data_IF_665474945615
#
_entry.id   IF_665474945615
#
_cell.length_a   1.000
_cell.length_b   1.000
_cell.length_c   1.000
_cell.angle_alpha   90.00
_cell.angle_beta   90.00
_cell.angle_gamma   90.00
#
_symmetry.space_group_name_H-M   'P 1'
#
loop_
_entity.id
_entity.type
_entity.pdbx_description
1 polymer ?
#
# COMPACT_ATOMS: atom_id res chain seq x y z
N UNK A 1 -1.79 -18.24 21.21
CA UNK A 1 -1.68 -16.47 20.81
C UNK A 1 -2.03 -16.39 19.18
N UNK A 2 -2.72 -15.31 18.88
CA UNK A 2 -3.16 -14.94 17.56
C UNK A 2 -2.40 -14.16 17.03
N UNK A 3 -1.48 -13.62 17.52
CA UNK A 3 -0.34 -12.50 16.72
C UNK A 3 -0.09 -12.42 15.82
N UNK A 4 0.78 -13.77 15.77
CA UNK A 4 1.96 -13.75 14.44
C UNK A 4 0.97 -14.47 13.11
N UNK A 5 -0.61 -15.01 13.24
CA UNK A 5 -1.82 -14.89 12.10
C UNK A 5 -1.88 -13.22 11.79
N UNK A 6 -2.08 -12.77 12.36
CA UNK A 6 -2.17 -11.32 12.25
C UNK A 6 -1.09 -10.46 11.63
N UNK A 7 0.03 -10.81 12.30
CA UNK A 7 1.58 -10.17 11.28
C UNK A 7 1.42 -10.54 9.85
N UNK A 8 1.23 -12.20 9.79
CA UNK A 8 1.24 -12.26 8.56
C UNK A 8 0.22 -12.31 7.59
N UNK A 9 -0.65 -11.47 8.28
CA UNK A 9 -1.99 -10.90 7.17
C UNK A 9 -1.96 -9.43 6.63
N UNK A 10 -0.71 -8.81 8.29
CA UNK A 10 -0.26 -7.10 7.94
C UNK A 10 0.26 -7.23 7.01
N UNK A 11 1.46 -8.58 6.64
CA UNK A 11 2.77 -8.68 5.95
C UNK A 11 2.53 -8.49 4.81
N UNK A 12 1.03 -9.23 4.03
CA UNK A 12 0.56 -9.80 3.30
C UNK A 12 -0.30 -8.30 2.06
N UNK A 13 -0.63 -7.45 3.29
CA UNK A 13 -1.71 -6.46 3.00
C UNK A 13 -0.44 -4.80 2.71
N UNK A 14 0.54 -4.83 3.44
CA UNK A 14 1.74 -4.55 3.06
C UNK A 14 2.14 -4.66 1.97
N UNK A 15 2.46 -5.63 1.62
CA UNK A 15 2.73 -6.12 0.36
C UNK A 15 2.16 -5.52 -0.99
N UNK A 16 0.92 -5.97 -0.67
CA UNK A 16 -0.74 -5.39 -1.69
C UNK A 16 -0.57 -3.87 -1.83
N UNK A 17 -0.63 -3.17 -0.85
CA UNK A 17 -0.10 -1.83 -0.55
C UNK A 17 0.89 -1.43 -1.44
N UNK A 18 2.12 -1.74 -1.08
CA UNK A 18 3.53 -1.52 -1.73
C UNK A 18 2.98 -1.90 -3.18
N UNK A 19 2.71 -3.07 -3.73
CA UNK A 19 2.13 -3.48 -5.25
C UNK A 19 1.42 -2.56 -6.12
N UNK A 20 0.64 -2.11 -5.18
CA UNK A 20 -0.52 -0.64 -6.03
C UNK A 20 -0.08 0.17 -6.32
N UNK A 21 0.70 0.89 -4.85
CA UNK A 21 1.06 1.96 -5.46
C UNK A 21 2.44 2.30 -6.73
N UNK A 22 2.94 1.13 -6.73
CA UNK A 22 4.08 0.68 -7.93
C UNK A 22 3.55 1.25 -9.11
N UNK A 23 2.55 0.06 -8.90
CA UNK A 23 1.16 0.55 -10.39
C UNK A 23 0.64 1.57 -10.86
N UNK A 24 0.35 1.75 -9.52
CA UNK A 24 -0.20 3.80 -9.87
C UNK A 24 0.86 4.65 -10.22
N UNK A 25 1.93 4.64 -9.84
CA UNK A 25 2.99 5.22 -10.53
C UNK A 25 3.99 5.12 -11.94
N UNK A 26 3.80 3.19 -12.41
CA UNK A 26 3.59 3.10 -14.22
C UNK A 26 2.19 3.32 -14.65
N UNK A 27 1.47 3.19 -14.31
CA UNK A 27 0.05 3.56 -15.49
C UNK A 27 -0.01 4.95 -15.06
N UNK A 28 0.34 5.92 -14.36
CA UNK A 28 0.23 7.81 -14.16
C UNK A 28 0.95 8.18 -14.58
N UNK A 29 2.49 7.80 -15.34
CA UNK A 29 3.87 8.31 -15.33
C UNK A 29 3.88 9.22 -15.94
N UNK A 30 2.58 9.58 -16.88
CA UNK A 30 2.99 11.01 -17.70
C UNK A 30 2.91 12.40 -16.42
N UNK A 31 2.00 12.10 -15.42
CA UNK A 31 1.63 12.39 -13.98
C UNK A 31 3.22 12.42 -13.23
N UNK A 32 3.93 13.33 -13.12
CA UNK A 32 5.42 13.21 -12.53
C UNK A 32 5.64 13.54 -10.99
N UNK A 33 4.61 14.39 -10.65
CA UNK A 33 4.07 14.23 -9.30
C UNK A 33 3.35 12.41 -8.70
N UNK A 34 2.97 12.34 -8.96
CA UNK A 34 2.21 10.91 -9.32
C UNK A 34 3.54 9.70 -9.31
N UNK A 35 3.71 9.99 -10.19
CA UNK A 35 5.14 9.06 -10.65
C UNK A 35 6.04 8.75 -9.19
N UNK A 36 6.47 9.93 -9.08
CA UNK A 36 7.43 10.13 -7.58
C UNK A 36 7.00 10.04 -6.87
N UNK A 37 6.16 10.41 -6.34
CA UNK A 37 5.67 10.53 -4.53
C UNK A 37 5.02 9.32 -4.60
N UNK A 38 4.31 8.11 -5.13
CA UNK A 38 3.70 6.94 -5.32
C UNK A 38 5.17 5.77 -5.06
N UNK A 39 6.39 6.03 -5.75
CA UNK A 39 7.44 5.61 -5.52
C UNK A 39 8.31 5.80 -4.41
N UNK A 40 8.12 6.69 -3.69
CA UNK A 40 8.40 7.36 -2.50
C UNK A 40 7.39 6.51 -1.28
N UNK A 41 6.77 6.49 -1.44
CA UNK A 41 5.07 6.08 -0.40
C UNK A 41 5.73 4.26 -0.56
N UNK A 42 6.26 3.48 -1.86
CA UNK A 42 6.49 2.58 -1.89
C UNK A 42 7.82 2.22 -1.29
N UNK A 43 8.94 3.08 -1.15
CA UNK A 43 9.84 3.06 -0.03
C UNK A 43 9.26 3.00 1.28
N UNK A 44 8.38 3.52 1.89
CA UNK A 44 7.79 3.32 3.04
C UNK A 44 7.02 2.03 3.27
N UNK A 45 6.10 1.36 2.36
CA UNK A 45 5.40 0.00 3.00
C UNK A 45 6.91 -1.10 2.38
N UNK A 46 8.07 -0.42 1.95
CA UNK A 46 9.31 -1.57 2.09
C UNK A 46 9.74 -1.73 3.40
N UNK A 47 10.13 -0.73 4.12
CA UNK A 47 10.13 -0.34 4.98
C UNK A 47 9.46 -0.92 6.31
N UNK A 48 8.17 -1.02 6.25
CA UNK A 48 7.09 -1.42 7.19
C UNK A 48 6.82 -3.68 6.74
N UNK A 49 7.66 -3.61 5.33
CA UNK A 49 7.07 -5.17 5.45
C UNK A 49 8.41 -5.79 6.15
N UNK A 50 9.43 -5.20 5.96
CA UNK A 50 10.93 -5.40 6.66
C UNK A 50 11.14 -5.53 7.97
N UNK A 51 10.32 -4.47 8.79
CA UNK A 51 9.70 -4.22 10.19
C UNK A 51 8.79 -5.87 10.74
N UNK A 52 8.32 -5.75 9.74
CA UNK A 52 7.19 -6.97 10.21
C UNK A 52 7.69 -8.03 10.05
N UNK A 53 8.67 -8.32 9.14
CA UNK A 53 9.02 -9.98 8.87
C UNK A 53 10.22 -9.98 10.18
N UNK A 54 11.09 -8.79 10.46
CA UNK A 54 11.92 -8.85 11.55
C UNK A 54 11.00 -9.90 12.98
N UNK A 55 10.20 -8.83 13.19
CA UNK A 55 9.42 -9.08 14.51
C UNK A 55 8.45 -10.47 14.16
N UNK A 56 7.99 -10.47 13.33
CA UNK A 56 7.27 -12.00 12.64
C UNK A 56 8.13 -13.02 13.46
N UNK A 57 9.02 -13.08 13.48
CA UNK A 57 10.03 -14.40 13.62
C UNK A 57 9.54 -14.56 15.29
N UNK A 58 9.82 -13.84 16.15
CA UNK A 58 8.93 -13.87 17.71
C UNK A 58 7.84 -14.06 17.96
N UNK A 59 7.07 -14.59 16.94
CA UNK A 59 5.67 -14.96 16.77
C UNK A 59 5.81 -16.20 15.93
N UNK A 60 6.71 -16.92 15.81
CA UNK A 60 6.22 -17.83 14.85
C UNK A 60 6.40 -18.00 13.27
N UNK A 61 6.76 -17.19 13.00
CA UNK A 61 6.39 -16.21 11.67
C UNK A 61 7.36 -16.06 11.02
N UNK A 62 7.81 -16.76 9.77
CA UNK A 62 8.76 -17.16 8.05
C UNK A 62 8.15 -15.95 7.26
N UNK A 63 8.30 -14.71 7.77
CA UNK A 63 7.71 -13.54 6.47
C UNK A 63 9.06 -13.31 5.29
N UNK A 64 8.88 -13.06 4.31
CA UNK A 64 9.76 -12.16 3.21
C UNK A 64 10.46 -11.21 3.58
N UNK A 65 11.64 -10.25 4.14
CA UNK A 65 11.86 -9.10 4.48
C UNK A 65 11.53 -8.33 3.43
N UNK A 66 12.16 -8.25 1.83
CA UNK A 66 12.12 -7.98 0.92
C UNK A 66 11.06 -8.59 -0.20
N UNK A 67 10.18 -8.75 -0.50
CA UNK A 67 9.45 -9.72 -0.93
C UNK A 67 9.55 -8.86 -2.52
N UNK A 68 9.24 -8.96 -4.16
CA UNK A 68 9.09 -8.81 -4.97
C UNK A 68 7.80 -8.13 -5.30
N UNK A 69 8.27 -7.06 -5.80
CA UNK A 69 7.42 -5.70 -5.81
C UNK A 69 6.70 -5.50 -6.98
N UNK A 70 7.49 -5.87 -8.23
CA UNK A 70 7.61 -5.35 -9.71
C UNK A 70 6.53 -6.26 -10.33
N UNK A 71 5.72 -5.60 -11.33
CA UNK A 71 4.79 -6.12 -12.21
C UNK A 71 5.33 -7.38 -12.88
N UNK A 72 5.20 -8.80 -12.87
CA UNK A 72 5.42 -9.56 -13.96
C UNK A 72 4.68 -9.32 -15.07
N UNK A 73 5.59 -10.09 -16.15
CA UNK A 73 5.24 -9.85 -17.33
C UNK A 73 3.58 -10.16 -18.08
N UNK A 74 3.59 -11.16 -17.49
CA UNK A 74 1.75 -11.99 -17.04
C UNK A 74 0.66 -10.49 -16.80
N UNK A 75 0.98 -9.67 -15.97
CA UNK A 75 0.63 -8.62 -15.58
C UNK A 75 0.68 -7.40 -16.49
N UNK A 76 1.76 -7.07 -16.60
CA UNK A 76 1.98 -6.62 -17.65
C UNK A 76 1.45 -6.39 -18.86
N UNK A 77 1.07 -7.96 -19.79
CA UNK A 77 0.15 -8.58 -20.71
C UNK A 77 -1.11 -8.38 -20.60
N UNK A 78 -1.78 -8.70 -19.38
CA UNK A 78 -3.06 -8.20 -18.80
C UNK A 78 -3.34 -6.70 -18.68
N UNK A 79 -2.67 -6.31 -19.09
CA UNK A 79 -3.05 -4.35 -18.35
C UNK A 79 -3.39 -4.00 -19.83
N UNK A 80 -1.88 -4.36 -20.85
CA UNK A 80 -2.23 -4.45 -22.22
C UNK A 80 -3.29 -4.58 -22.77
N UNK A 81 -3.70 -6.02 -22.89
CA UNK A 81 -4.82 -6.34 -22.81
C UNK A 81 -6.36 -6.38 -22.96
N UNK A 82 -6.24 -5.48 -21.79
CA UNK A 82 -7.70 -4.89 -20.84
C UNK A 82 -7.58 -3.27 -21.94
N UNK A 83 -6.87 -2.80 -21.92
CA UNK A 83 -6.52 -1.45 -22.47
C UNK A 83 -7.12 -1.80 -24.47
N UNK A 84 -6.44 -3.15 -24.89
CA UNK A 84 -6.74 -2.98 -26.21
C UNK A 84 -8.14 -3.58 -26.74
N UNK A 85 -8.79 -4.44 -25.60
CA UNK A 85 -10.10 -4.92 -25.33
C UNK A 85 -11.64 -3.61 -25.09
N UNK A 86 -10.83 -2.74 -25.00
CA UNK A 86 -11.84 -1.16 -25.20
C UNK A 86 -12.35 -1.53 -23.94
N UNK A 87 -12.11 -1.66 -22.59
CA UNK A 87 -12.94 -1.68 -21.18
C UNK A 87 -12.78 0.06 -21.36
N UNK A 88 -14.29 0.51 -21.05
CA UNK A 88 -14.49 2.07 -20.75
C UNK A 88 -13.88 2.71 -20.05
N UNK A 89 -12.53 2.84 -19.95
CA UNK A 89 -11.82 3.46 -18.48
C UNK A 89 -10.90 3.98 -19.33
N UNK A 90 -11.19 5.48 -19.73
CA UNK A 90 -10.50 6.81 -19.84
C UNK A 90 -9.06 6.90 -19.14
N UNK A 91 -8.32 7.02 -19.37
CA UNK A 91 -6.75 6.95 -18.52
C UNK A 91 -7.16 7.63 -16.97
N UNK A 92 -8.07 9.49 -17.62
CA UNK A 92 -8.44 9.79 -16.34
C UNK A 92 -9.58 9.24 -15.37
N UNK A 93 -10.39 8.20 -15.82
CA UNK A 93 -11.18 7.54 -14.74
C UNK A 93 -10.34 6.05 -14.37
N UNK A 94 -9.13 5.82 -14.64
CA UNK A 94 -8.71 4.54 -14.18
C UNK A 94 -7.81 5.39 -13.03
N UNK A 95 -7.18 6.45 -13.01
CA UNK A 95 -6.47 7.53 -12.60
C UNK A 95 -7.84 7.46 -10.92
N UNK A 96 -8.73 7.60 -11.01
CA UNK A 96 -9.54 7.72 -9.76
C UNK A 96 -9.90 6.48 -8.88
N UNK A 97 -9.89 5.47 -10.21
CA UNK A 97 -10.37 4.38 -9.22
C UNK A 97 -8.70 3.62 -9.13
N UNK A 98 -7.49 3.97 -8.76
CA UNK A 98 -6.34 3.44 -8.51
C UNK A 98 -6.29 4.22 -7.31
N UNK A 99 -6.26 5.51 -7.03
CA UNK A 99 -6.09 6.17 -6.44
C UNK A 99 -7.30 6.14 -5.61
N UNK A 100 -8.50 5.94 -5.50
CA UNK A 100 -9.71 5.39 -4.83
C UNK A 100 -8.59 3.58 -3.79
N UNK A 101 -8.63 3.18 -4.89
CA UNK A 101 -8.04 1.65 -4.30
C UNK A 101 -6.90 1.64 -3.07
N UNK A 102 -5.77 2.97 -3.63
CA UNK A 102 -4.63 3.28 -2.36
C UNK A 102 -5.12 3.95 -1.12
N UNK A 103 -6.23 4.12 -1.38
CA UNK A 103 -6.67 5.21 -0.23
C UNK A 103 -7.57 4.08 0.91
N UNK A 104 -8.47 2.95 0.57
CA UNK A 104 -8.70 2.21 1.08
C UNK A 104 -7.64 1.00 1.54
N UNK A 105 -6.92 0.65 0.80
CA UNK A 105 -5.84 0.23 1.10
C UNK A 105 -5.29 0.22 2.41
N UNK A 106 -4.31 1.25 2.08
CA UNK A 106 -3.89 1.98 2.95
C UNK A 106 -4.59 2.41 3.94
N UNK A 107 -5.56 3.09 4.27
CA UNK A 107 -6.78 3.18 5.48
C UNK A 107 -6.62 1.82 6.38
N UNK A 108 -7.21 0.88 5.75
CA UNK A 108 -7.31 -0.71 6.42
C UNK A 108 -5.85 -0.78 6.85
N UNK A 109 -4.60 -0.86 5.82
CA UNK A 109 -3.10 -1.27 6.54
C UNK A 109 -3.47 -0.44 8.08
N UNK A 110 -3.60 0.90 8.32
CA UNK A 110 -3.08 1.89 9.12
C UNK A 110 -3.91 1.41 10.75
N UNK A 111 -5.44 0.70 9.97
CA UNK A 111 -6.42 0.29 10.99
C UNK A 111 -5.51 -1.15 11.36
N UNK A 112 -5.09 -1.97 10.90
CA UNK A 112 -3.95 -3.27 11.60
C UNK A 112 -3.01 -3.00 12.24
N UNK A 113 -2.02 -1.45 11.71
CA UNK A 113 -1.03 -1.08 12.71
C UNK A 113 -1.78 -0.65 13.97
N UNK A 114 -2.88 0.05 14.10
CA UNK A 114 -3.30 0.20 15.11
C UNK A 114 -3.92 -1.20 16.25
N UNK A 115 -4.53 -1.70 15.60
CA UNK A 115 -4.65 -3.26 16.01
C UNK A 115 -3.10 -3.66 16.81
N UNK A 116 -2.51 -3.95 16.11
CA UNK A 116 -1.14 -4.44 16.65
C UNK A 116 -0.25 -3.48 17.66
N UNK A 117 -0.59 -2.13 17.67
CA UNK A 117 -0.08 -1.19 18.74
C UNK A 117 -0.99 -1.26 20.24
N UNK A 118 -1.87 -1.78 20.01
CA UNK A 118 -3.10 -2.47 20.87
C UNK A 118 -2.25 -3.53 21.30
N UNK A 119 -2.48 -4.29 21.08
CA UNK A 119 -1.78 -5.52 21.05
C UNK A 119 -0.13 -5.46 21.93
N UNK A 120 0.39 -4.81 21.26
CA UNK A 120 2.12 -4.59 21.79
C UNK A 120 2.40 -3.93 23.33
N UNK A 121 1.15 -3.24 23.13
CA UNK A 121 0.68 -2.80 24.75
C UNK A 121 0.40 -3.49 25.80
N UNK A 122 -0.66 -4.03 25.09
CA UNK A 122 -0.64 -5.83 26.30
C UNK A 122 0.39 -6.36 26.46
N UNK A 123 0.55 -7.13 25.77
CA UNK A 123 2.04 -7.61 25.87
C UNK A 123 3.05 -7.46 26.51
N UNK A 124 3.42 -6.10 26.41
CA UNK A 124 4.40 -5.16 27.09
C UNK A 124 5.68 -5.34 25.92
N UNK A 125 5.53 -5.65 24.79
CA UNK A 125 6.77 -5.60 23.32
C UNK A 125 7.07 -4.31 23.21
N UNK A 126 8.09 -4.01 23.88
CA UNK A 126 8.46 -2.31 23.21
C UNK A 126 8.91 -2.45 21.67
N UNK A 127 9.47 -3.71 21.14
CA UNK A 127 9.97 -3.35 19.78
C UNK A 127 9.06 -3.51 19.04
N UNK A 128 8.07 -4.42 18.96
CA UNK A 128 6.32 -4.34 18.35
C UNK A 128 6.10 -3.16 18.23
N UNK A 129 5.88 -2.31 19.44
CA UNK A 129 5.05 -0.98 19.77
C UNK A 129 5.64 -0.03 19.11
N UNK A 130 7.11 -0.07 19.02
CA UNK A 130 7.94 1.30 18.20
C UNK A 130 7.79 1.14 16.46
N UNK A 131 7.57 -0.01 16.60
CA UNK A 131 7.49 -0.59 14.91
C UNK A 131 5.97 0.28 14.48
N UNK A 132 4.40 -0.59 15.02
CA UNK A 132 3.66 -0.02 14.87
C UNK A 132 2.95 1.58 15.04
N UNK A 133 4.05 2.15 15.96
CA UNK A 133 3.81 3.30 16.59
C UNK A 133 4.64 4.71 15.38
N UNK A 134 5.65 3.10 14.55
CA UNK A 134 6.37 4.32 13.15
C UNK A 134 5.78 4.09 11.97
N UNK A 135 5.12 2.62 11.97
CA UNK A 135 4.71 2.63 10.40
C UNK A 135 3.22 3.22 10.75
N UNK A 136 2.26 2.93 11.43
CA UNK A 136 0.87 3.65 11.63
C UNK A 136 0.63 4.92 10.92
N UNK A 137 1.71 6.22 11.26
CA UNK A 137 1.53 7.55 11.04
C UNK A 137 2.08 7.10 9.65
N UNK A 138 2.97 6.66 9.19
CA UNK A 138 3.13 6.97 7.72
C UNK A 138 1.78 6.41 6.59
N UNK A 139 1.64 5.18 7.08
CA UNK A 139 0.28 4.71 6.27
C UNK A 139 -0.61 5.16 6.47
N UNK A 140 -1.07 6.52 7.20
CA UNK A 140 -2.18 7.42 7.38
C UNK A 140 -1.68 8.53 6.05
N UNK A 141 -0.46 8.81 6.12
CA UNK A 141 -0.09 9.47 5.34
C UNK A 141 -0.31 9.21 3.80
N UNK A 142 0.12 7.57 3.61
CA UNK A 142 -0.36 7.26 2.39
C UNK A 142 -1.84 7.67 1.63
N UNK A 143 -2.63 7.08 2.85
CA UNK A 143 -4.38 7.19 2.32
C UNK A 143 -4.51 8.68 2.19
N UNK A 144 -3.95 9.88 3.46
CA UNK A 144 -4.46 11.24 2.82
C UNK A 144 -3.53 11.71 1.75
N UNK A 145 -2.54 11.15 1.15
CA UNK A 145 -1.91 11.94 -0.04
C UNK A 145 -2.97 11.55 -1.27
N UNK A 146 -3.47 9.85 -1.27
CA UNK A 146 -3.87 9.71 -2.58
C UNK A 146 -5.65 10.31 -2.03
N UNK A 147 -5.91 10.57 -0.87
CA UNK A 147 -7.13 11.27 -0.76
C UNK A 147 -7.05 13.04 -1.48
N UNK A 148 -6.21 13.62 -1.21
CA UNK A 148 -5.68 14.55 -1.65
C UNK A 148 -5.75 14.81 -3.16
N UNK A 149 -5.34 13.88 -4.17
CA UNK A 149 -5.16 13.56 -5.34
C UNK A 149 -6.64 13.35 -5.81
N UNK A 150 -7.33 12.57 -5.07
CA UNK A 150 -8.64 12.33 -5.81
C UNK A 150 -9.22 13.55 -5.35
N UNK A 151 -8.89 14.39 -4.55
CA UNK A 151 -9.75 15.58 -4.33
C UNK A 151 -9.28 17.23 -5.71
N UNK A 152 -7.98 16.96 -6.09
CA UNK A 152 -7.14 17.77 -7.09
C UNK A 152 -7.85 17.47 -8.17
N UNK A 153 -7.55 16.32 -8.56
CA UNK A 153 -8.41 15.52 -9.87
C UNK A 153 -9.64 15.51 -10.30
N UNK A 154 -10.47 15.38 -8.79
CA UNK A 154 -12.26 14.79 -9.25
C UNK A 154 -12.96 15.90 -10.29
N UNK A 155 -12.45 17.41 -10.41
CA UNK A 155 -13.41 18.25 -10.40
C UNK A 155 -12.66 18.10 -11.96
N UNK A 156 -11.45 17.99 -12.16
CA UNK A 156 -10.91 18.37 -13.54
C UNK A 156 -11.38 17.01 -14.47
N UNK A 157 -11.60 16.07 -14.00
CA UNK A 157 -11.57 14.66 -14.35
C UNK A 157 -13.61 14.56 -14.62
N UNK A 158 -13.97 14.61 -13.44
CA UNK A 158 -15.73 14.56 -13.70
C UNK A 158 -16.68 15.31 -14.32
N UNK A 159 -16.27 16.63 -14.13
CA UNK A 159 -17.03 18.33 -14.85
C UNK A 159 -16.79 18.53 -16.36
N UNK A 160 -14.95 18.05 -16.77
CA UNK A 160 -15.05 18.42 -18.07
C UNK A 160 -15.18 17.60 -19.00
#
# INVERSE_FOLDING_TARGET
MRLGPVLRELHRSEVGLAHKLLQVSERHKVDHEIYHVARDLVGWSRSHIAGIARIGGDYGQDLDPAPRLELGLAERAREKGSELLGRHHTPELLLLEDLRTVYMEASGVAMDWLLIAQAAQGLRHRDLLEVAEKCQPQTTRQATWAQAKLKESATQILVS
#
